data_IF_511892901079
#
_entry.id   IF_511892901079
#
_cell.length_a   1.000
_cell.length_b   1.000
_cell.length_c   1.000
_cell.angle_alpha   90.00
_cell.angle_beta   90.00
_cell.angle_gamma   90.00
#
_symmetry.space_group_name_H-M   'P 1'
#
loop_
_entity.id
_entity.type
_entity.pdbx_description
1 polymer ?
#
# COMPACT_ATOMS: atom_id res chain seq x y z
N UNK A 1 12.65 -75.96 -27.93
CA UNK A 1 11.57 -76.74 -27.78
C UNK A 1 10.47 -75.98 -26.50
N UNK A 2 9.62 -75.29 -26.97
CA UNK A 2 8.17 -76.24 -27.25
C UNK A 2 7.68 -76.08 -25.50
N UNK A 3 6.71 -75.62 -24.97
CA UNK A 3 5.15 -75.95 -23.87
C UNK A 3 5.40 -75.19 -22.91
N UNK A 4 4.11 -74.47 -23.06
CA UNK A 4 2.91 -74.82 -23.26
C UNK A 4 1.80 -74.11 -22.32
N UNK A 5 0.92 -72.91 -22.91
CA UNK A 5 -0.29 -72.21 -21.95
C UNK A 5 -0.47 -73.04 -21.73
N UNK A 6 -1.64 -73.68 -20.03
CA UNK A 6 -2.64 -74.04 -19.74
C UNK A 6 -3.59 -72.46 -18.98
N UNK A 7 -4.24 -72.92 -19.59
CA UNK A 7 -6.01 -72.08 -18.90
C UNK A 7 -6.60 -72.76 -18.24
N UNK A 8 -7.84 -71.91 -17.63
CA UNK A 8 -8.73 -72.99 -16.17
C UNK A 8 -8.64 -72.13 -15.02
N UNK A 9 -9.03 -70.97 -14.38
CA UNK A 9 -10.58 -70.84 -14.26
C UNK A 9 -11.08 -71.61 -12.49
N UNK A 10 -11.74 -70.65 -11.82
CA UNK A 10 -11.71 -70.90 -10.26
C UNK A 10 -11.88 -69.67 -9.74
N UNK A 11 -13.52 -69.37 -9.76
CA UNK A 11 -14.28 -68.75 -8.30
C UNK A 11 -14.29 -67.51 -7.88
N UNK A 12 -15.31 -66.67 -8.46
CA UNK A 12 -15.60 -65.58 -7.31
C UNK A 12 -15.28 -65.59 -6.06
N UNK A 13 -15.01 -64.80 -5.42
CA UNK A 13 -15.42 -64.35 -4.09
C UNK A 13 -15.10 -62.72 -3.83
N UNK A 14 -16.40 -62.31 -3.62
CA UNK A 14 -16.55 -60.75 -3.57
C UNK A 14 -16.63 -60.78 -1.83
N UNK A 15 -15.50 -59.88 -1.43
CA UNK A 15 -15.55 -59.26 -0.25
C UNK A 15 -15.22 -57.73 -0.20
N UNK A 16 -16.20 -56.98 0.18
CA UNK A 16 -16.55 -55.44 0.79
C UNK A 16 -15.42 -55.15 1.42
N UNK A 17 -14.76 -53.74 1.27
CA UNK A 17 -13.75 -53.04 1.82
C UNK A 17 -13.25 -51.67 1.32
N UNK A 18 -14.46 -50.86 1.24
CA UNK A 18 -14.12 -49.31 1.11
C UNK A 18 -13.48 -48.59 2.09
N UNK A 19 -12.20 -48.40 2.01
CA UNK A 19 -11.14 -47.73 2.96
C UNK A 19 -10.58 -46.63 1.78
N UNK A 20 -11.69 -45.56 2.52
CA UNK A 20 -11.31 -44.15 2.17
C UNK A 20 -9.53 -44.03 2.50
N UNK A 21 -8.46 -44.24 2.49
CA UNK A 21 -7.21 -43.48 2.29
C UNK A 21 -7.46 -42.07 2.03
N UNK A 22 -8.09 -41.20 2.00
CA UNK A 22 -7.74 -39.43 2.68
C UNK A 22 -6.73 -39.21 3.03
N UNK A 23 -5.58 -38.96 2.57
CA UNK A 23 -4.51 -38.02 3.18
C UNK A 23 -4.91 -36.99 4.20
N UNK A 24 -5.01 -36.64 5.07
CA UNK A 24 -5.54 -35.68 5.94
C UNK A 24 -4.06 -34.93 6.28
N UNK A 25 -4.13 -34.07 4.74
CA UNK A 25 -2.99 -32.73 4.88
C UNK A 25 -3.88 -31.85 5.79
N UNK A 26 -3.35 -32.15 7.39
CA UNK A 26 -3.66 -31.08 8.14
C UNK A 26 -3.34 -29.59 7.25
N UNK A 27 -4.45 -28.40 6.99
CA UNK A 27 -4.08 -27.53 6.32
C UNK A 27 -2.49 -26.77 7.08
N UNK A 28 -1.71 -26.03 6.63
CA UNK A 28 -0.61 -25.91 7.04
C UNK A 28 -1.48 -24.50 6.62
N UNK A 29 -1.81 -23.14 7.99
CA UNK A 29 -2.28 -22.26 7.63
C UNK A 29 -1.15 -21.42 6.71
N UNK A 30 -1.61 -21.15 5.74
CA UNK A 30 -0.93 -20.11 4.40
C UNK A 30 -0.48 -18.82 5.65
N UNK A 31 0.68 -18.64 5.37
CA UNK A 31 1.57 -17.55 5.68
C UNK A 31 0.74 -16.38 5.70
N UNK A 32 0.17 -15.52 6.34
CA UNK A 32 -0.34 -14.46 6.65
C UNK A 32 0.09 -13.27 5.81
N UNK A 33 -0.65 -12.87 4.61
CA UNK A 33 -0.23 -11.65 3.55
C UNK A 33 0.42 -11.15 4.12
N UNK A 34 1.39 -9.68 3.50
CA UNK A 34 1.69 -8.49 4.22
C UNK A 34 0.50 -8.09 4.38
N UNK A 35 0.67 -6.99 5.56
CA UNK A 35 -0.63 -6.80 5.88
C UNK A 35 -1.38 -5.47 4.99
N UNK A 36 -3.00 -5.34 5.07
CA UNK A 36 -2.92 -4.68 4.38
C UNK A 36 -3.07 -3.01 4.12
N UNK A 37 -2.49 -2.19 3.06
CA UNK A 37 -2.23 -1.03 2.69
C UNK A 37 -2.80 -0.05 3.88
N UNK A 38 -2.39 0.90 4.30
CA UNK A 38 -3.51 2.03 4.46
C UNK A 38 -5.08 2.33 4.18
N UNK A 39 -5.62 2.34 4.89
CA UNK A 39 -6.26 3.42 3.80
C UNK A 39 -6.42 4.68 3.50
N UNK A 40 -7.20 5.10 2.13
CA UNK A 40 -6.59 6.83 1.46
C UNK A 40 -7.25 7.64 2.27
N UNK A 41 -6.33 8.80 2.64
CA UNK A 41 -7.30 9.68 3.59
C UNK A 41 -7.52 10.72 2.44
N UNK A 42 -9.10 11.12 2.21
CA UNK A 42 -9.49 11.93 1.60
C UNK A 42 -10.17 12.94 2.34
N UNK A 43 -11.08 13.63 1.55
CA UNK A 43 -11.87 14.49 2.12
C UNK A 43 -13.37 13.85 2.89
N UNK A 44 -13.64 12.77 2.09
CA UNK A 44 -14.78 12.31 3.02
C UNK A 44 -14.44 11.82 4.74
N UNK A 45 -13.47 11.41 4.34
CA UNK A 45 -12.56 10.95 6.00
C UNK A 45 -12.30 12.43 6.84
N UNK A 46 -12.46 13.53 6.20
CA UNK A 46 -11.77 14.89 7.12
C UNK A 46 -12.87 16.02 6.71
N UNK A 47 -14.18 15.57 7.14
CA UNK A 47 -15.61 16.88 6.34
C UNK A 47 -15.15 18.59 7.52
N UNK A 48 -14.21 18.45 7.91
CA UNK A 48 -14.12 19.41 8.86
C UNK A 48 -12.68 19.95 8.84
N UNK A 49 -12.10 19.64 7.65
CA UNK A 49 -10.24 20.01 7.37
C UNK A 49 -10.34 21.49 6.81
N UNK A 50 -9.66 21.97 7.65
CA UNK A 50 -9.25 23.48 7.10
C UNK A 50 -9.09 23.68 5.52
N UNK A 51 -9.10 25.00 5.42
CA UNK A 51 -8.61 25.24 3.82
C UNK A 51 -7.63 24.48 3.12
N UNK A 52 -6.12 24.75 3.94
CA UNK A 52 -4.97 24.48 3.67
C UNK A 52 -4.80 22.63 3.45
N UNK A 53 -5.93 21.96 4.01
CA UNK A 53 -5.57 20.60 4.65
C UNK A 53 -6.51 20.15 3.67
N UNK A 54 -7.63 20.62 3.36
CA UNK A 54 -8.47 20.16 1.82
C UNK A 54 -7.25 20.45 0.47
N UNK A 55 -6.75 21.39 0.82
CA UNK A 55 -6.15 21.57 -0.66
C UNK A 55 -5.16 20.18 -0.70
N UNK A 56 -4.40 20.33 0.49
CA UNK A 56 -3.19 19.10 0.67
C UNK A 56 -3.96 18.00 0.25
N UNK A 57 -5.25 17.34 0.66
CA UNK A 57 -5.82 16.30 0.37
C UNK A 57 -6.15 15.91 -1.51
N UNK A 58 -6.41 17.17 -1.80
CA UNK A 58 -6.79 17.21 -2.81
C UNK A 58 -6.10 17.13 -4.05
N UNK A 59 -4.76 17.50 -3.93
CA UNK A 59 -3.25 17.80 -4.38
C UNK A 59 -2.43 17.26 -4.23
N UNK A 60 -1.75 17.09 -3.13
CA UNK A 60 -0.84 16.16 -2.10
C UNK A 60 -1.01 15.00 -1.99
N UNK A 61 -1.78 14.21 -1.62
CA UNK A 61 -2.26 13.68 -0.28
C UNK A 61 -2.02 12.01 -1.52
N UNK A 62 -2.35 11.64 -2.83
CA UNK A 62 -2.30 11.08 -3.64
C UNK A 62 -0.89 10.30 -3.54
N UNK A 63 0.43 11.43 -3.20
CA UNK A 63 1.50 11.16 -3.67
C UNK A 63 2.18 10.56 -1.95
N UNK A 64 1.84 12.09 -1.26
CA UNK A 64 2.55 12.09 0.22
C UNK A 64 1.77 12.01 1.40
N UNK A 65 0.25 10.87 0.80
CA UNK A 65 -0.39 10.32 2.06
C UNK A 65 -0.08 9.03 2.21
N UNK A 66 -0.84 8.55 3.42
CA UNK A 66 -0.09 6.88 3.69
C UNK A 66 -0.34 6.00 2.68
N UNK A 67 0.59 5.33 2.23
CA UNK A 67 0.99 4.31 1.11
C UNK A 67 0.91 4.69 -0.41
N UNK A 68 1.30 5.87 -0.38
CA UNK A 68 1.65 6.98 -1.42
C UNK A 68 2.55 6.90 -1.67
N UNK A 69 3.92 7.48 -3.37
CA UNK A 69 5.03 6.56 -3.91
C UNK A 69 5.97 8.18 -3.10
N UNK A 70 5.49 9.12 -3.41
CA UNK A 70 6.31 9.63 -2.62
C UNK A 70 6.81 10.14 -0.93
N UNK A 71 5.64 9.31 0.17
CA UNK A 71 5.98 8.61 1.05
C UNK A 71 7.01 7.58 1.42
N UNK A 72 6.62 6.68 0.46
CA UNK A 72 7.27 5.24 0.32
C UNK A 72 9.26 5.92 -0.06
N UNK A 73 9.23 6.87 -1.20
CA UNK A 73 10.35 7.24 -1.41
C UNK A 73 10.93 8.10 0.06
N UNK A 74 10.11 8.80 0.68
CA UNK A 74 10.72 9.58 1.90
C UNK A 74 11.30 8.56 3.04
N UNK A 75 9.90 7.30 3.00
CA UNK A 75 10.39 6.38 3.95
C UNK A 75 12.06 5.76 4.10
N UNK A 76 12.98 5.69 2.50
CA UNK A 76 13.69 6.00 2.60
C UNK A 76 15.03 7.05 2.84
N UNK A 77 15.30 7.85 2.92
CA UNK A 77 15.39 9.00 3.34
C UNK A 77 15.41 9.86 4.58
N UNK A 78 14.16 9.61 5.50
CA UNK A 78 13.70 10.60 6.81
C UNK A 78 12.95 9.07 7.59
N UNK A 79 13.15 9.73 8.62
CA UNK A 79 12.31 8.81 10.43
C UNK A 79 10.99 9.15 10.28
N UNK A 80 10.37 10.36 9.30
CA UNK A 80 9.14 10.63 9.72
C UNK A 80 8.65 11.02 8.33
N UNK A 81 7.90 10.16 7.24
CA UNK A 81 7.96 10.24 5.86
C UNK A 81 6.54 11.47 5.48
N UNK A 82 5.78 11.07 6.25
CA UNK A 82 4.17 11.28 6.43
C UNK A 82 4.66 13.06 6.42
N UNK A 83 4.16 13.91 5.47
CA UNK A 83 4.44 15.34 5.44
C UNK A 83 3.72 15.79 6.78
N UNK A 84 2.63 15.51 6.93
CA UNK A 84 1.51 16.08 8.05
C UNK A 84 2.13 15.65 9.66
N UNK A 85 2.75 15.18 9.71
CA UNK A 85 3.12 14.56 11.01
C UNK A 85 4.80 14.78 11.10
N UNK A 86 5.48 15.63 10.24
CA UNK A 86 6.66 16.59 10.34
C UNK A 86 6.14 17.26 11.13
N UNK A 87 7.66 17.61 11.40
CA UNK A 87 7.92 18.85 12.71
C UNK A 87 9.21 19.95 12.40
N UNK A 88 9.64 19.47 11.44
CA UNK A 88 10.74 20.72 10.70
C UNK A 88 10.69 21.17 8.80
N UNK A 89 9.09 20.69 8.80
CA UNK A 89 8.64 21.62 7.60
C UNK A 89 8.34 23.21 8.00
N UNK A 90 9.53 24.01 7.21
CA UNK A 90 8.80 25.53 6.77
C UNK A 90 8.15 25.68 6.10
N UNK A 91 7.59 27.11 5.70
CA UNK A 91 6.42 27.49 4.80
C UNK A 91 6.82 27.30 3.65
N UNK A 92 8.53 27.96 3.47
CA UNK A 92 9.35 28.67 2.50
C UNK A 92 9.89 27.20 1.79
N UNK A 93 10.31 26.40 3.04
CA UNK A 93 10.80 25.18 2.15
C UNK A 93 9.82 24.18 1.73
N UNK A 94 8.47 23.91 2.04
CA UNK A 94 7.42 23.52 1.33
C UNK A 94 6.99 23.77 -0.13
N UNK A 95 7.13 25.63 -0.01
CA UNK A 95 6.74 26.01 -1.40
C UNK A 95 7.81 26.04 -2.23
N UNK A 96 9.31 26.12 -1.54
CA UNK A 96 10.31 25.64 -2.73
C UNK A 96 10.50 24.64 -2.88
N UNK A 97 10.23 23.26 -2.35
CA UNK A 97 10.31 21.85 -2.98
C UNK A 97 9.20 21.55 -3.69
N UNK A 98 8.12 22.15 -3.70
CA UNK A 98 6.89 21.91 -5.20
C UNK A 98 7.16 22.69 -6.19
N UNK A 99 7.50 23.54 -6.03
CA UNK A 99 8.05 24.79 -7.36
C UNK A 99 8.69 24.33 -7.82
N UNK A 100 9.95 23.70 -7.66
CA UNK A 100 11.05 23.49 -8.29
C UNK A 100 11.23 21.61 -8.27
N UNK A 101 10.49 21.37 -7.35
CA UNK A 101 10.84 19.34 -7.47
C UNK A 101 12.12 18.87 -6.76
N UNK A 102 12.02 17.77 -6.04
CA UNK A 102 12.71 17.21 -5.39
C UNK A 102 13.05 15.84 -5.57
N UNK A 103 14.31 15.47 -6.88
CA UNK A 103 14.24 14.30 -7.52
C UNK A 103 13.01 13.43 -8.34
N UNK A 104 12.78 12.56 -7.65
CA UNK A 104 11.15 11.76 -8.38
C UNK A 104 9.77 12.16 -7.80
N UNK A 105 10.05 13.83 -7.16
CA UNK A 105 8.70 14.55 -6.64
C UNK A 105 8.81 15.69 -7.42
N UNK A 106 8.45 15.81 -9.18
CA UNK A 106 8.02 16.69 -9.63
C UNK A 106 7.94 18.25 -9.66
N UNK A 107 8.35 19.66 -10.34
CA UNK A 107 7.85 20.91 -9.92
C UNK A 107 6.31 20.71 -10.01
N UNK A 108 5.54 21.36 -9.31
CA UNK A 108 4.07 21.65 -9.76
C UNK A 108 3.69 23.05 -9.69
N UNK A 109 3.26 22.98 -11.63
CA UNK A 109 3.11 24.45 -11.97
C UNK A 109 2.16 24.94 -11.11
N UNK A 110 1.90 26.33 -11.33
CA UNK A 110 0.80 27.55 -11.31
C UNK A 110 -0.28 27.43 -11.89
N UNK A 111 -0.21 26.74 -12.46
CA UNK A 111 -1.46 26.47 -13.29
C UNK A 111 -2.09 24.88 -12.60
N UNK A 112 -1.66 24.00 -11.97
CA UNK A 112 -2.24 23.19 -10.95
C UNK A 112 -2.44 23.26 -9.77
N UNK A 113 -1.27 24.04 -9.55
CA UNK A 113 -1.64 24.84 -7.60
C UNK A 113 -1.28 26.39 -7.87
N UNK A 114 -2.20 27.06 -7.41
CA UNK A 114 -2.16 28.36 -7.55
C UNK A 114 -0.55 29.05 -6.69
N UNK A 115 0.10 30.30 -6.04
CA UNK A 115 0.95 30.46 -5.09
C UNK A 115 -0.26 30.68 -4.04
N UNK A 116 -1.68 31.36 -3.82
CA UNK A 116 -1.62 31.71 -2.85
C UNK A 116 -2.57 30.40 -2.06
N UNK A 117 -2.60 29.35 -3.05
CA UNK A 117 -3.00 27.79 -2.47
C UNK A 117 -2.23 27.02 -2.10
N UNK A 118 -0.62 26.93 -2.68
CA UNK A 118 0.82 26.51 -2.38
C UNK A 118 0.81 27.27 -0.65
N UNK A 119 0.75 28.52 -0.94
CA UNK A 119 0.93 29.18 0.47
C UNK A 119 -0.43 28.56 1.97
N UNK A 120 -1.77 28.09 1.48
CA UNK A 120 -2.27 27.48 2.49
C UNK A 120 -1.51 26.26 2.88
N UNK A 121 -1.47 25.25 1.81
CA UNK A 121 -0.77 24.39 1.73
C UNK A 121 0.20 23.95 2.79
N UNK A 122 1.48 25.37 2.30
CA UNK A 122 2.21 25.25 3.32
C UNK A 122 2.08 25.78 4.36
N UNK A 123 1.40 26.68 5.14
CA UNK A 123 1.00 26.44 5.91
C UNK A 123 0.64 25.44 7.08
N UNK A 124 -0.36 24.84 6.34
CA UNK A 124 -0.93 23.36 7.54
C UNK A 124 0.08 22.73 6.86
N UNK A 125 1.07 22.12 6.23
CA UNK A 125 2.09 21.09 6.92
C UNK A 125 3.38 21.80 7.42
N UNK A 126 3.60 23.17 7.69
CA UNK A 126 4.32 23.80 8.68
C UNK A 126 3.71 24.27 10.07
N UNK A 127 2.65 23.83 10.90
CA UNK A 127 1.44 23.64 11.87
C UNK A 127 2.63 23.47 12.76
N UNK A 128 3.38 21.56 12.72
CA UNK A 128 4.43 21.35 13.57
C UNK A 128 5.91 21.72 13.26
N UNK A 129 6.27 22.88 12.72
CA UNK A 129 7.53 23.09 13.09
C UNK A 129 8.11 24.07 14.18
N UNK A 130 9.19 23.53 14.52
CA UNK A 130 9.82 23.70 16.37
C UNK A 130 10.39 25.66 15.39
N UNK A 131 10.18 26.31 16.74
CA UNK A 131 10.75 27.55 15.97
C UNK A 131 12.34 27.43 16.34
#
# INVERSE_FOLDING_TARGET
MRRGMIALAGAALILAGAACGRATETPKEAPKGPPPLPAPETLSSRPQAAPGERLYLEKCAMCHGPGGMGTGLLARRADQPLLEKRTDLTVDYVVQAARMGIGNMPAIPRGEVSDADLQLIAQHLAKGAKP
#
